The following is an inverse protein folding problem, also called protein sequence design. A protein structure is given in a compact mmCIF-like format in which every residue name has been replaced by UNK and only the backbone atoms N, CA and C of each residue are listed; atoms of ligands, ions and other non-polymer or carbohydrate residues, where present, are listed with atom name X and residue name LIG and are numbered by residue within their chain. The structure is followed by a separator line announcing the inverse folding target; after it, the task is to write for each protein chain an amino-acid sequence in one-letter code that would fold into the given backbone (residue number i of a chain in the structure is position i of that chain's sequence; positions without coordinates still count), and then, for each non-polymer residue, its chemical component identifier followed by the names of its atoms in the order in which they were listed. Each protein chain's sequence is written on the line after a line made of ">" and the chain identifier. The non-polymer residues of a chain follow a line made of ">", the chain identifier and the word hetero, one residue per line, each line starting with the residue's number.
data_IF_929731212996
#
_entry.id   IF_929731212996
#
_cell.length_a   1.000
_cell.length_b   1.000
_cell.length_c   1.000
_cell.angle_alpha   90.00
_cell.angle_beta   90.00
_cell.angle_gamma   90.00
#
_symmetry.space_group_name_H-M   'P 1'
#
loop_
_entity.id
_entity.type
_entity.pdbx_description
1 polymer ?
#
# COMPACT_ATOMS: atom_id res chain seq x y z
N UNK A 1 -6.30 -19.68 4.56
CA UNK A 1 -5.90 -18.83 3.42
C UNK A 1 -7.13 -17.30 3.51
N UNK A 2 -8.25 -17.35 4.06
CA UNK A 2 -9.16 -16.68 4.05
C UNK A 2 -8.68 -15.66 5.63
N UNK A 3 -8.35 -16.60 6.86
CA UNK A 3 -8.02 -15.91 7.93
C UNK A 3 -6.81 -14.78 8.13
N UNK A 4 -5.64 -14.99 6.90
CA UNK A 4 -4.73 -14.23 6.36
C UNK A 4 -5.21 -12.86 6.24
N UNK A 5 -6.21 -13.42 4.99
CA UNK A 5 -6.57 -11.88 4.25
C UNK A 5 -6.82 -10.81 5.10
N UNK A 6 -8.31 -11.60 6.20
CA UNK A 6 -8.82 -10.56 7.15
C UNK A 6 -7.86 -9.94 8.18
N UNK A 7 -6.75 -11.02 8.90
CA UNK A 7 -6.08 -10.08 9.59
C UNK A 7 -4.82 -8.80 8.76
N UNK A 8 -4.85 -9.16 7.87
CA UNK A 8 -3.92 -7.87 7.47
C UNK A 8 -4.90 -6.26 6.81
N UNK A 9 -6.24 -6.95 6.58
CA UNK A 9 -7.47 -5.88 6.77
C UNK A 9 -7.59 -5.13 7.97
N UNK A 10 -7.66 -6.17 9.13
CA UNK A 10 -8.34 -5.18 10.14
C UNK A 10 -7.04 -4.10 11.26
N UNK A 11 -6.69 -3.82 10.52
CA UNK A 11 -5.75 -2.15 10.74
C UNK A 11 -6.78 -1.34 11.62
N UNK A 12 -8.02 -1.17 11.15
CA UNK A 12 -8.62 0.29 11.45
C UNK A 12 -9.43 0.23 12.79
N UNK A 13 -9.41 -1.07 13.37
CA UNK A 13 -9.32 -0.90 14.83
C UNK A 13 -8.06 -0.78 15.73
N UNK A 14 -6.94 -0.68 15.04
CA UNK A 14 -5.17 -0.26 15.83
C UNK A 14 -5.02 0.97 15.46
N UNK A 15 -5.96 1.42 14.36
CA UNK A 15 -5.62 2.99 13.87
C UNK A 15 -6.19 3.82 14.70
N UNK A 16 -5.75 4.10 15.75
CA UNK A 16 -6.73 5.14 16.93
C UNK A 16 -6.20 6.55 16.31
N UNK A 17 -5.10 7.10 15.49
CA UNK A 17 -4.46 8.67 15.31
C UNK A 17 -5.65 9.19 14.37
N UNK A 18 -5.96 10.28 14.22
CA UNK A 18 -6.37 10.84 13.39
C UNK A 18 -5.44 11.25 12.34
N UNK A 19 -5.94 11.21 10.83
CA UNK A 19 -4.97 11.63 10.00
C UNK A 19 -4.34 13.10 10.14
N UNK A 20 -4.60 13.88 10.96
CA UNK A 20 -4.14 15.72 11.10
C UNK A 20 -3.16 15.54 11.94
N UNK A 21 -3.07 14.21 12.99
CA UNK A 21 -2.28 14.05 14.23
C UNK A 21 -1.08 13.53 13.48
N UNK A 22 -0.49 13.01 12.92
CA UNK A 22 -0.59 12.40 11.98
C UNK A 22 1.31 13.11 11.67
N UNK A 23 2.31 12.68 10.83
CA UNK A 23 3.38 13.49 10.37
C UNK A 23 3.03 13.58 9.10
N UNK A 24 3.49 14.60 8.58
CA UNK A 24 3.48 15.76 7.13
C UNK A 24 4.65 14.86 6.08
N UNK A 25 4.97 13.53 6.21
CA UNK A 25 5.57 12.66 5.77
C UNK A 25 5.23 11.41 4.96
N UNK A 26 6.17 10.72 4.01
CA UNK A 26 5.76 9.58 3.33
C UNK A 26 6.75 8.84 4.09
N UNK A 27 6.46 7.54 4.47
CA UNK A 27 6.96 6.24 4.92
C UNK A 27 7.14 4.55 3.48
N UNK A 28 8.68 4.73 3.84
CA UNK A 28 8.51 3.46 3.28
C UNK A 28 10.16 2.51 3.65
N UNK A 29 9.30 1.46 3.81
CA UNK A 29 10.46 0.61 4.82
C UNK A 29 9.77 -0.75 3.08
N UNK A 30 11.21 -1.38 2.73
CA UNK A 30 10.70 -2.22 1.87
C UNK A 30 12.23 -3.09 1.57
N UNK A 31 12.15 -3.86 0.56
CA UNK A 31 13.76 -4.55 0.22
C UNK A 31 13.63 -3.69 -1.82
N UNK A 32 15.07 -3.18 -1.12
CA UNK A 32 15.20 -2.55 -2.20
C UNK A 32 15.84 -3.01 -3.32
N UNK A 33 16.73 -4.34 -3.02
CA UNK A 33 17.84 -5.20 -4.15
C UNK A 33 16.86 -5.76 -5.33
N UNK A 34 17.27 -5.69 -6.43
CA UNK A 34 16.86 -6.51 -7.66
C UNK A 34 15.18 -5.78 -7.76
N UNK A 35 15.10 -4.39 -7.56
CA UNK A 35 14.20 -3.24 -7.54
C UNK A 35 13.79 -1.89 -8.31
N UNK A 36 14.62 -2.18 -9.88
CA UNK A 36 14.39 -0.94 -10.29
C UNK A 36 13.73 0.29 -9.80
N UNK A 37 12.96 0.08 -9.73
CA UNK A 37 11.84 1.44 -9.05
C UNK A 37 11.61 1.87 -8.06
N UNK A 38 11.95 1.33 -6.83
CA UNK A 38 12.34 1.16 -5.48
C UNK A 38 13.79 1.71 -5.34
N UNK A 39 14.76 1.60 -6.48
CA UNK A 39 16.00 1.77 -6.15
C UNK A 39 15.73 3.39 -6.49
N UNK A 40 15.32 3.92 -7.82
CA UNK A 40 15.39 4.82 -8.33
C UNK A 40 14.31 6.16 -7.19
N UNK A 41 13.20 5.15 -6.34
CA UNK A 41 12.80 5.96 -5.26
C UNK A 41 13.73 6.56 -4.39
N UNK A 42 14.62 5.51 -3.74
CA UNK A 42 15.65 5.68 -2.98
C UNK A 42 16.59 6.90 -3.01
N UNK A 43 17.20 6.66 -4.39
CA UNK A 43 18.05 7.79 -5.19
C UNK A 43 17.44 8.83 -5.20
N UNK A 44 16.41 9.18 -5.83
CA UNK A 44 15.84 10.64 -5.13
C UNK A 44 15.19 11.14 -4.26
N UNK A 45 14.65 10.39 -3.04
CA UNK A 45 14.10 10.71 -2.29
C UNK A 45 15.19 10.38 -0.68
N UNK A 46 15.66 9.97 -0.20
CA UNK A 46 16.32 9.10 0.50
C UNK A 46 16.71 10.41 1.89
N UNK A 47 17.08 11.61 1.20
CA UNK A 47 17.76 12.54 2.10
C UNK A 47 16.64 13.82 1.65
N UNK A 48 15.41 13.64 1.44
CA UNK A 48 14.48 14.68 1.37
C UNK A 48 13.63 14.65 2.91
N UNK A 49 13.33 16.09 3.05
CA UNK A 49 12.85 16.07 4.43
C UNK A 49 11.96 15.66 4.75
N UNK A 50 10.46 15.63 3.84
CA UNK A 50 9.49 15.03 3.74
C UNK A 50 9.39 13.50 3.56
N UNK A 51 10.34 12.62 3.72
CA UNK A 51 11.18 11.44 3.38
C UNK A 51 11.24 10.27 4.68
N UNK A 52 10.49 9.21 4.66
CA UNK A 52 11.29 8.64 5.82
C UNK A 52 11.33 7.48 5.50
N UNK A 53 13.10 7.33 4.48
CA UNK A 53 13.23 5.87 3.75
C UNK A 53 13.64 4.95 4.16
N UNK A 54 14.03 3.77 4.07
CA UNK A 54 14.94 2.55 4.21
C UNK A 54 14.51 1.17 3.55
N UNK A 55 15.56 0.90 2.92
CA UNK A 55 15.83 -0.60 2.62
C UNK A 55 15.96 -1.46 3.51
N UNK A 56 15.32 -2.41 3.76
CA UNK A 56 15.46 -3.53 4.59
C UNK A 56 15.94 -4.81 4.41
N UNK A 57 16.64 -4.77 2.85
CA UNK A 57 17.17 -6.11 2.19
C UNK A 57 18.55 -6.67 3.32
N UNK A 58 18.56 -7.90 3.20
CA UNK A 58 20.03 -8.46 3.21
C UNK A 58 20.80 -8.43 2.42
N UNK A 59 22.28 -8.23 2.23
CA UNK A 59 22.77 -8.96 1.87
C UNK A 59 22.86 -8.28 0.54
N UNK A 60 22.85 -6.77 0.51
CA UNK A 60 22.52 -5.71 -0.76
C UNK A 60 23.84 -4.82 -1.14
N UNK A 61 24.37 -4.80 -2.49
CA UNK A 61 25.27 -3.82 -2.94
C UNK A 61 24.66 -2.41 -2.92
N UNK A 62 23.73 -1.98 -2.74
CA UNK A 62 22.95 -0.49 -2.22
C UNK A 62 23.71 0.00 -1.16
N UNK A 63 23.62 1.51 -1.23
CA UNK A 63 24.78 2.33 0.10
C UNK A 63 23.74 2.11 1.16
N UNK A 64 25.01 1.91 1.75
CA UNK A 64 25.32 1.51 3.23
C UNK A 64 23.99 1.99 4.21
N UNK A 65 23.88 3.98 4.02
CA UNK A 65 23.12 4.50 4.85
C UNK A 65 21.87 4.27 4.10
N UNK A 66 21.48 3.51 2.98
CA UNK A 66 19.93 3.08 2.88
C UNK A 66 19.52 2.12 4.02
N UNK A 67 20.64 1.46 4.94
CA UNK A 67 19.71 -0.10 5.08
C UNK A 67 19.43 0.77 6.80
N UNK A 68 18.12 0.31 7.27
CA UNK A 68 17.33 0.36 8.20
C UNK A 68 16.75 -1.15 8.67
N UNK A 69 16.54 -0.74 10.17
CA UNK A 69 15.31 -1.86 10.63
C UNK A 69 14.16 -1.73 10.39
N UNK A 70 13.84 -2.46 9.91
CA UNK A 70 12.44 -3.15 9.78
C UNK A 70 11.60 -2.38 10.75
N UNK A 71 10.36 -1.26 10.47
CA UNK A 71 9.52 -0.60 11.61
C UNK A 71 8.27 -1.42 11.23
N UNK A 72 7.27 -1.45 12.64
CA UNK A 72 6.62 -2.45 12.91
C UNK A 72 4.84 -1.58 11.89
N UNK A 73 3.90 -1.81 11.60
CA UNK A 73 3.03 -1.55 11.16
C UNK A 73 2.28 -0.41 12.36
N UNK A 74 2.32 -0.77 13.37
CA UNK A 74 2.08 0.79 14.25
C UNK A 74 2.98 2.04 14.20
N UNK A 75 4.41 1.56 13.61
CA UNK A 75 5.41 2.67 13.76
C UNK A 75 5.04 3.21 12.42
N UNK A 76 4.51 2.79 11.19
CA UNK A 76 4.39 3.06 9.89
C UNK A 76 2.81 4.08 10.12
N UNK A 77 2.04 3.85 11.19
CA UNK A 77 0.69 4.69 11.07
C UNK A 77 0.80 5.88 11.75
N UNK A 78 2.11 6.54 12.09
CA UNK A 78 2.58 7.57 12.95
C UNK A 78 2.81 8.62 11.47
N UNK A 79 2.24 8.31 10.15
CA UNK A 79 2.40 9.03 9.28
C UNK A 79 1.52 8.85 8.25
N UNK A 80 1.36 10.68 7.76
CA UNK A 80 -0.07 10.50 6.63
C UNK A 80 0.17 9.73 5.77
N UNK A 81 1.50 9.82 5.18
CA UNK A 81 1.10 8.50 3.93
C UNK A 81 2.27 7.74 3.73
N UNK A 82 1.80 6.56 3.19
CA UNK A 82 2.65 5.53 3.60
C UNK A 82 2.77 4.99 1.43
N UNK A 83 4.03 4.89 1.61
CA UNK A 83 4.36 4.26 0.39
C UNK A 83 4.17 3.49 -0.05
N UNK A 84 3.33 2.50 -1.40
CA UNK A 84 3.00 1.23 -1.76
C UNK A 84 3.57 1.03 -3.11
N UNK A 85 5.08 0.70 -3.10
CA UNK A 85 5.38 0.36 -4.27
C UNK A 85 5.55 -1.37 -4.57
N UNK A 86 5.43 -1.61 -5.89
CA UNK A 86 5.56 -2.97 -6.06
C UNK A 86 7.00 -3.37 -6.34
N UNK A 87 6.74 -4.48 -5.97
CA UNK A 87 8.33 -5.31 -6.05
C UNK A 87 8.32 -6.13 -7.30
N UNK A 88 8.18 -7.53 -7.14
CA UNK A 88 8.13 -8.42 -8.18
C UNK A 88 6.50 -8.65 -8.32
N UNK A 89 5.81 -8.13 -7.34
CA UNK A 89 4.12 -8.35 -7.95
C UNK A 89 3.77 -7.43 -7.02
N UNK A 90 2.25 -7.22 -6.51
CA UNK A 90 1.62 -5.75 -5.65
C UNK A 90 2.53 -5.79 -4.39
N UNK A 91 2.24 -4.30 -4.19
CA UNK A 91 2.71 -3.86 -2.91
C UNK A 91 2.03 -4.59 -1.69
N UNK A 92 2.40 -5.48 -0.91
CA UNK A 92 1.87 -6.15 -0.02
C UNK A 92 1.08 -5.53 0.74
N UNK A 93 1.74 -4.12 1.41
CA UNK A 93 1.27 -3.27 2.34
C UNK A 93 -0.33 -2.35 2.12
N UNK A 94 -0.30 -2.49 0.65
CA UNK A 94 -1.90 -1.67 0.00
C UNK A 94 -2.84 -1.65 1.01
N UNK A 95 -3.12 -3.19 1.52
CA UNK A 95 -4.38 -3.90 1.99
C UNK A 95 -4.28 -3.20 3.31
N UNK A 96 -3.73 -3.16 4.02
CA UNK A 96 -3.67 -2.28 5.46
C UNK A 96 -3.71 -1.22 5.57
N UNK A 97 -2.95 -0.63 4.23
CA UNK A 97 -2.66 1.10 4.63
C UNK A 97 -3.90 1.93 3.84
N UNK A 98 -4.93 0.98 2.98
CA UNK A 98 -5.87 1.53 2.92
C UNK A 98 -7.01 1.27 3.80
N UNK A 99 -7.09 0.65 4.64
CA UNK A 99 -7.42 0.24 6.22
C UNK A 99 -7.36 0.74 6.66
N UNK A 100 -6.51 2.16 7.12
CA UNK A 100 -5.66 2.53 8.33
C UNK A 100 -6.40 4.05 7.75
N UNK A 101 -5.84 5.22 8.62
CA UNK A 101 -5.53 6.77 8.40
C UNK A 101 -4.96 7.21 7.99
N UNK A 102 -4.25 6.47 7.33
CA UNK A 102 -2.90 6.96 6.56
C UNK A 102 -3.45 7.02 5.07
N UNK A 103 -2.87 7.57 3.95
CA UNK A 103 -2.92 7.51 2.36
C UNK A 103 -1.75 6.37 2.07
N UNK A 104 -2.35 5.82 1.14
CA UNK A 104 -1.40 4.89 0.15
C UNK A 104 -0.92 5.69 -0.64
N UNK A 105 0.62 6.00 -1.19
CA UNK A 105 1.12 6.94 -2.27
C UNK A 105 1.61 5.66 -3.14
N UNK A 106 1.40 6.02 -4.26
CA UNK A 106 2.00 4.87 -5.12
C UNK A 106 1.72 5.42 -6.98
N UNK A 107 2.42 5.06 -7.95
CA UNK A 107 1.98 4.96 -9.12
C UNK A 107 0.90 4.33 -9.54
N UNK A 108 0.26 4.15 -10.55
CA UNK A 108 -0.65 3.22 -11.27
C UNK A 108 -0.37 1.45 -11.04
N UNK A 109 -1.23 0.90 -10.40
CA UNK A 109 -0.52 -0.45 -10.19
C UNK A 109 -0.75 -1.28 -11.40
N UNK A 110 -0.03 -1.95 -11.65
CA UNK A 110 0.45 -2.74 -12.92
C UNK A 110 0.32 -4.53 -12.75
N UNK A 111 0.48 -4.82 -11.92
CA UNK A 111 -0.09 -6.31 -11.13
C UNK A 111 -1.23 -6.22 -10.60
N UNK A 112 -2.10 -7.12 -10.87
CA UNK A 112 -3.81 -7.25 -9.88
C UNK A 112 -3.73 -8.78 -8.64
N UNK A 113 -4.64 -8.80 -7.81
CA UNK A 113 -4.23 -9.77 -7.06
C UNK A 113 -6.11 -10.19 -6.86
N UNK A 114 -6.48 -10.55 -5.82
CA UNK A 114 -7.62 -10.86 -5.57
C UNK A 114 -8.25 -9.81 -4.70
N UNK A 115 -7.46 -8.81 -4.34
CA UNK A 115 -7.82 -7.07 -4.02
C UNK A 115 -8.11 -6.12 -5.14
N UNK A 116 -8.36 -6.89 -6.76
CA UNK A 116 -8.62 -6.23 -7.58
C UNK A 116 -8.14 -4.71 -7.64
N UNK A 117 -6.86 -4.72 -7.69
CA UNK A 117 -5.94 -3.26 -7.68
C UNK A 117 -6.52 -2.56 -8.90
N UNK A 118 -6.56 -3.09 -9.98
CA UNK A 118 -7.28 -2.42 -11.42
C UNK A 118 -7.69 -1.72 -11.35
N UNK A 119 -8.63 -2.06 -10.27
CA UNK A 119 -10.23 -0.88 -9.93
C UNK A 119 -10.11 0.14 -9.43
N UNK A 120 -8.86 -0.14 -8.75
CA UNK A 120 -8.82 1.16 -8.16
C UNK A 120 -8.66 2.45 -8.52
N UNK A 121 -9.22 3.22 -8.11
CA UNK A 121 -9.56 4.89 -8.64
C UNK A 121 -8.69 5.90 -8.34
N UNK A 122 -7.42 6.49 -8.96
CA UNK A 122 -6.92 7.37 -8.68
C UNK A 122 -6.88 8.71 -8.38
N UNK A 123 -6.63 9.19 -7.18
CA UNK A 123 -7.08 10.55 -6.84
C UNK A 123 -8.10 10.27 -5.67
N UNK A 124 -8.93 9.00 -5.56
CA UNK A 124 -10.28 8.77 -5.44
C UNK A 124 -10.30 7.24 -3.79
N UNK A 125 -8.83 6.72 -4.41
CA UNK A 125 -8.83 5.33 -2.88
C UNK A 125 -7.10 5.83 -2.92
N UNK A 126 -6.84 6.06 -3.76
CA UNK A 126 -5.09 6.49 -3.03
C UNK A 126 -4.56 7.85 -3.55
N UNK A 127 -3.44 8.36 -3.48
CA UNK A 127 -2.78 9.33 -4.55
C UNK A 127 -1.95 8.84 -5.24
N UNK A 128 -2.38 8.95 -6.27
CA UNK A 128 -1.27 8.74 -7.82
C UNK A 128 -0.14 9.40 -7.94
N UNK A 129 0.43 8.77 -7.73
CA UNK A 129 2.06 9.85 -8.12
C UNK A 129 2.90 9.42 -9.76
N UNK A 130 3.63 9.85 -10.50
CA UNK A 130 4.04 9.48 -12.16
C UNK A 130 5.14 8.24 -11.26
N UNK A 131 5.24 7.12 -12.19
CA UNK A 131 5.78 6.18 -12.43
C UNK A 131 7.54 6.48 -12.35
N UNK A 132 8.24 7.62 -12.41
CA UNK A 132 9.19 8.57 -12.51
C UNK A 132 9.62 9.09 -11.12
N UNK A 133 8.58 9.38 -10.35
CA UNK A 133 8.24 10.09 -8.71
C UNK A 133 8.91 11.70 -9.21
N UNK A 134 8.46 11.94 -10.35
CA UNK A 134 9.06 13.33 -9.96
C UNK A 134 7.80 14.68 -9.87
N UNK A 135 6.46 13.71 -9.47
CA UNK A 135 5.87 14.78 -8.62
C UNK A 135 5.15 14.30 -7.30
N UNK A 136 6.21 13.57 -6.67
CA UNK A 136 6.01 12.91 -5.33
C UNK A 136 5.74 14.38 -4.20
N UNK A 137 6.60 15.25 -4.13
CA UNK A 137 6.94 16.78 -3.15
C UNK A 137 5.54 17.42 -3.48
N UNK A 138 4.95 17.82 -4.84
CA UNK A 138 4.37 18.47 -4.96
C UNK A 138 2.73 18.25 -4.91
N UNK A 139 2.62 16.51 -4.84
CA UNK A 139 1.17 15.99 -4.69
C UNK A 139 1.17 15.89 -3.09
N UNK A 140 2.92 15.04 -1.97
CA UNK A 140 2.09 15.43 -0.65
C UNK A 140 1.88 16.52 -0.34
N UNK A 141 2.60 17.94 -0.47
CA UNK A 141 2.05 19.07 -0.64
C UNK A 141 0.53 19.43 -0.54
N UNK A 142 0.04 19.21 -1.79
CA UNK A 142 -0.81 19.36 -1.86
C UNK A 142 -2.30 18.75 -1.28
N UNK A 143 -2.15 17.60 -0.52
CA UNK A 143 -2.90 16.98 0.43
C UNK A 143 -2.42 17.29 1.69
N UNK A 144 -1.49 17.78 2.09
CA UNK A 144 -1.17 18.18 3.80
C UNK A 144 -2.13 19.45 3.81
N UNK A 145 -2.10 20.27 2.65
CA UNK A 145 -2.61 21.62 2.63
C UNK A 145 -4.53 21.48 2.26
N UNK A 146 -4.46 19.99 1.67
CA UNK A 146 -6.23 20.19 1.18
C UNK A 146 -6.52 18.89 2.09
N UNK A 147 -7.00 18.94 3.31
CA UNK A 147 -7.24 17.81 4.67
C UNK A 147 -8.52 17.48 4.12
N UNK A 148 -9.65 18.23 3.63
CA UNK A 148 -10.81 17.46 3.68
C UNK A 148 -10.72 16.34 2.57
N UNK A 149 -10.03 16.80 1.03
CA UNK A 149 -9.54 15.88 -0.01
C UNK A 149 -8.85 15.01 0.55
N UNK A 150 -8.15 14.77 1.14
CA UNK A 150 -7.44 14.20 1.98
C UNK A 150 -8.42 12.81 2.96
N UNK A 151 -9.10 13.27 3.64
CA UNK A 151 -9.98 12.11 4.69
C UNK A 151 -11.47 11.84 3.65
N UNK A 152 -11.62 12.13 2.56
CA UNK A 152 -12.37 11.86 1.59
C UNK A 152 -11.47 10.50 0.83
N UNK A 153 -10.15 10.73 0.28
CA UNK A 153 -9.33 9.46 0.02
C UNK A 153 -9.66 8.38 0.74
N UNK A 154 -9.16 8.53 2.39
CA UNK A 154 -9.46 7.48 3.07
C UNK A 154 -11.06 6.99 3.19
N UNK A 155 -11.92 7.85 3.43
CA UNK A 155 -13.14 7.11 3.65
C UNK A 155 -13.55 6.19 2.38
N UNK A 156 -13.08 6.91 1.24
CA UNK A 156 -13.37 5.69 -0.23
C UNK A 156 -12.76 4.07 0.25
N UNK A 157 -11.22 4.67 0.79
CA UNK A 157 -10.41 3.67 0.74
C UNK A 157 -11.03 2.45 1.62
N UNK A 158 -11.31 3.27 2.59
CA UNK A 158 -12.46 2.40 3.92
C UNK A 158 -13.45 1.83 3.34
N UNK A 159 -14.38 2.16 2.50
CA UNK A 159 -15.51 1.85 1.82
C UNK A 159 -15.22 0.58 0.62
N UNK A 160 -14.08 0.60 -0.03
CA UNK A 160 -13.15 -0.16 -1.20
C UNK A 160 -12.85 -1.50 -0.39
N UNK A 161 -11.98 -1.16 0.80
CA UNK A 161 -12.03 -2.24 1.73
C UNK A 161 -13.05 -2.99 2.48
N UNK A 162 -14.11 -1.89 2.74
CA UNK A 162 -14.74 -2.95 3.50
C UNK A 162 -15.50 -4.29 2.54
N UNK A 163 -15.68 -4.03 1.22
CA UNK A 163 -16.11 -5.09 0.74
C UNK A 163 -15.41 -6.90 0.83
N UNK A 164 -14.24 -6.36 1.24
CA UNK A 164 -13.73 -8.30 1.36
C UNK A 164 -13.42 -8.43 3.05
N UNK A 165 -14.45 -7.91 3.49
CA UNK A 165 -14.79 -8.41 5.08
C UNK A 165 -16.06 -8.98 5.14
N UNK A 166 -16.49 -9.44 4.16
CA UNK A 166 -17.83 -10.10 4.34
C UNK A 166 -17.28 -11.63 4.15
N UNK A 167 -16.92 -12.77 5.00
CA UNK A 167 -16.40 -13.80 4.77
C UNK A 167 -16.93 -14.76 4.18
N UNK A 168 -18.54 -14.56 4.35
CA UNK A 168 -19.61 -15.14 3.43
C UNK A 168 -19.22 -15.38 2.12
N UNK A 169 -19.10 -13.90 1.55
CA UNK A 169 -18.94 -13.65 0.17
C UNK A 169 -17.64 -14.36 -0.37
N UNK A 170 -16.57 -13.87 0.62
CA UNK A 170 -14.78 -14.39 -0.08
C UNK A 170 -15.01 -16.01 -0.09
N UNK A 171 -15.91 -16.33 1.01
CA UNK A 171 -15.91 -18.19 0.62
C UNK A 171 -16.31 -18.65 -0.12
N UNK A 172 -17.58 -17.77 -0.86
CA UNK A 172 -18.15 -18.31 -1.70
C UNK A 172 -17.09 -18.13 -3.35
N UNK A 173 -17.06 -16.92 -3.04
CA UNK A 173 -16.07 -16.59 -4.70
C UNK A 173 -14.99 -17.55 -4.30
N UNK A 174 -13.88 -18.09 -3.39
CA UNK A 174 -12.95 -19.10 -3.61
C UNK A 174 -13.28 -20.04 -4.12
N UNK A 175 -14.56 -20.42 -3.17
CA UNK A 175 -15.45 -21.73 -4.10
C UNK A 175 -15.28 -21.53 -5.43
N UNK A 176 -16.23 -20.47 -5.30
CA UNK A 176 -16.60 -20.59 -7.61
C UNK A 176 -15.23 -20.94 -8.36
N UNK A 177 -14.39 -19.87 -7.80
CA UNK A 177 -12.71 -19.65 -8.60
C UNK A 177 -12.65 -21.06 -8.48
N UNK A 178 -12.52 -22.12 -7.51
CA UNK A 178 -12.17 -23.47 -7.26
C UNK A 178 -12.87 -24.00 -9.02
N UNK A 179 -14.03 -24.23 -8.20
CA UNK A 179 -14.97 -24.99 -9.39
C UNK A 179 -14.63 -24.65 -10.82
N UNK A 180 -14.52 -23.42 -10.70
CA UNK A 180 -14.13 -22.91 -12.15
C UNK A 180 -12.68 -24.39 -13.11
N UNK A 181 -11.71 -23.49 -11.81
CA UNK A 181 -10.62 -23.69 -12.33
C UNK A 181 -10.96 -25.67 -12.22
N UNK A 182 -11.03 -26.42 -11.69
CA UNK A 182 -11.12 -27.81 -11.95
C UNK A 182 -12.17 -27.94 -13.18
N UNK A 183 -13.13 -27.41 -13.50
CA UNK A 183 -13.57 -27.20 -14.76
C UNK A 183 -12.59 -27.22 -15.73
N UNK A 184 -11.86 -26.14 -15.64
CA UNK A 184 -11.37 -25.59 -16.88
C UNK A 184 -10.01 -26.73 -17.00
N UNK A 185 -9.46 -27.09 -16.17
CA UNK A 185 -8.65 -28.32 -15.94
C UNK A 185 -8.68 -29.50 -16.03
N UNK A 186 -9.75 -30.11 -16.13
CA UNK A 186 -10.17 -31.44 -16.34
C UNK A 186 -10.60 -32.21 -15.42
N UNK A 187 -9.91 -31.64 -14.08
CA UNK A 187 -10.04 -32.27 -12.91
C UNK A 187 -11.43 -32.45 -12.78
N UNK A 188 -12.45 -32.34 -12.77
CA UNK A 188 -14.02 -32.07 -12.44
C UNK A 188 -14.69 -32.63 -13.85
N UNK A 189 -15.42 -33.53 -13.72
CA UNK A 189 -16.31 -34.13 -14.92
C UNK A 189 -17.62 -33.47 -14.65
#
# INVERSE_FOLDING_TARGET
>A
LCDRRQRQMCIRDRDKKAFTEKKNMVIFRGKVKGKPSRKLFMEMYFHHPMCDLGDVSKNTTDPAEWRTEKKTINEHLDYKFIMALEGIDVASNLKWVMSSNSIAVMPRPTCETWFMEGTLIPNYHYIEIKPDFSDLEERLNYYIEHVDESLEIIRHAHEYVSQFKDKRRENLISLLVLDKYFKMTGQKS
#
